data_IF_659485253861
#
_entry.id   IF_659485253861
#
_cell.length_a   1.000
_cell.length_b   1.000
_cell.length_c   1.000
_cell.angle_alpha   90.00
_cell.angle_beta   90.00
_cell.angle_gamma   90.00
#
_symmetry.space_group_name_H-M   'P 1'
#
loop_
_entity.id
_entity.type
_entity.pdbx_description
1 polymer ?
2 non-polymer ?
#
# COMPACT_ATOMS: atom_id res chain seq x y z
N UNK A 21 19.15 6.66 -29.26
CA UNK A 21 18.86 5.46 -30.03
C UNK A 21 17.40 5.05 -29.91
N UNK A 22 17.07 3.88 -30.45
CA UNK A 22 15.71 3.34 -30.37
C UNK A 22 15.73 2.18 -29.37
N UNK A 23 15.26 2.39 -28.14
CA UNK A 23 15.33 1.32 -27.14
C UNK A 23 14.38 0.18 -27.47
N UNK A 24 14.84 -1.05 -27.19
CA UNK A 24 14.00 -2.23 -27.42
C UNK A 24 12.90 -2.26 -26.37
N UNK A 25 11.76 -2.84 -26.74
CA UNK A 25 10.57 -2.82 -25.90
C UNK A 25 10.47 -4.07 -25.03
N UNK A 26 10.19 -3.87 -23.76
CA UNK A 26 9.86 -4.96 -22.86
C UNK A 26 8.55 -5.61 -23.28
N UNK A 27 8.32 -6.84 -22.81
CA UNK A 27 7.18 -7.64 -23.24
C UNK A 27 5.84 -6.90 -23.16
N UNK A 28 5.45 -6.36 -22.00
CA UNK A 28 4.16 -5.65 -21.96
C UNK A 28 4.17 -4.36 -22.76
N UNK A 29 5.34 -3.75 -22.96
CA UNK A 29 5.46 -2.49 -23.67
C UNK A 29 5.32 -2.73 -25.17
N UNK A 30 4.25 -2.20 -25.76
CA UNK A 30 4.10 -2.20 -27.21
C UNK A 30 4.29 -0.80 -27.79
N UNK A 31 4.10 0.25 -27.02
CA UNK A 31 4.38 1.62 -27.43
C UNK A 31 5.64 2.12 -26.72
N UNK A 32 6.38 3.00 -27.39
CA UNK A 32 7.50 3.66 -26.73
C UNK A 32 7.02 4.68 -25.70
N UNK A 33 5.95 5.40 -26.02
CA UNK A 33 5.44 6.43 -25.12
C UNK A 33 3.95 6.59 -25.34
N UNK A 34 3.23 6.85 -24.26
CA UNK A 34 1.81 7.20 -24.31
C UNK A 34 1.67 8.70 -24.07
N UNK A 35 1.01 9.38 -25.00
CA UNK A 35 0.82 10.82 -24.90
C UNK A 35 -0.46 11.07 -24.12
N UNK A 36 -0.31 11.44 -22.84
CA UNK A 36 -1.44 11.80 -22.00
C UNK A 36 -1.69 13.29 -22.13
N UNK A 37 -2.89 13.65 -22.61
CA UNK A 37 -3.19 15.04 -22.91
C UNK A 37 -4.67 15.31 -22.62
N UNK A 38 -5.01 16.60 -22.54
CA UNK A 38 -6.37 17.06 -22.38
C UNK A 38 -6.94 17.36 -23.76
N UNK A 39 -7.89 16.53 -24.21
CA UNK A 39 -8.42 16.62 -25.56
C UNK A 39 -9.19 17.90 -25.84
N UNK A 40 -9.52 18.68 -24.82
CA UNK A 40 -10.30 19.89 -25.05
C UNK A 40 -9.44 21.00 -25.63
N UNK A 41 -8.28 21.26 -25.02
CA UNK A 41 -7.45 22.39 -25.40
C UNK A 41 -6.09 22.03 -25.98
N UNK A 42 -5.56 20.84 -25.68
CA UNK A 42 -4.23 20.45 -26.12
C UNK A 42 -4.22 19.28 -27.09
N UNK A 43 -5.38 18.91 -27.64
CA UNK A 43 -5.42 17.82 -28.60
C UNK A 43 -4.63 18.15 -29.86
N UNK A 44 -4.43 19.43 -30.16
CA UNK A 44 -3.59 19.81 -31.29
C UNK A 44 -2.12 19.87 -30.89
N UNK A 45 -1.83 20.31 -29.66
CA UNK A 45 -0.46 20.33 -29.18
C UNK A 45 0.10 18.92 -29.04
N UNK A 46 -0.73 17.99 -28.57
CA UNK A 46 -0.28 16.60 -28.42
C UNK A 46 0.03 15.98 -29.77
N UNK A 47 -0.77 16.29 -30.80
CA UNK A 47 -0.51 15.76 -32.13
C UNK A 47 0.82 16.26 -32.68
N UNK A 48 1.20 17.49 -32.34
CA UNK A 48 2.49 18.02 -32.79
C UNK A 48 3.64 17.25 -32.20
N UNK A 49 3.58 16.93 -30.90
CA UNK A 49 4.63 16.16 -30.25
C UNK A 49 4.66 14.74 -30.80
N UNK A 50 3.51 14.19 -31.17
CA UNK A 50 3.46 12.86 -31.76
C UNK A 50 4.33 12.77 -33.01
N UNK A 51 4.22 13.76 -33.90
CA UNK A 51 5.03 13.75 -35.11
C UNK A 51 6.51 13.97 -34.79
N UNK A 52 6.81 14.80 -33.80
CA UNK A 52 8.20 15.08 -33.47
C UNK A 52 8.90 13.86 -32.89
N UNK A 53 8.16 13.00 -32.19
CA UNK A 53 8.75 11.81 -31.57
C UNK A 53 8.75 10.63 -32.54
N UNK A 54 7.68 10.43 -33.29
CA UNK A 54 7.61 9.30 -34.22
C UNK A 54 8.49 9.51 -35.44
N UNK A 55 8.85 10.76 -35.76
CA UNK A 55 9.73 11.00 -36.90
C UNK A 55 11.09 10.36 -36.71
N UNK A 56 11.53 10.19 -35.46
CA UNK A 56 12.83 9.62 -35.16
C UNK A 56 12.73 8.17 -34.66
N UNK A 57 11.72 7.43 -35.12
CA UNK A 57 11.68 5.98 -34.98
C UNK A 57 10.77 5.46 -33.89
N UNK A 58 10.40 6.27 -32.91
CA UNK A 58 9.65 5.77 -31.77
C UNK A 58 8.19 5.55 -32.13
N UNK A 59 7.60 4.53 -31.49
CA UNK A 59 6.19 4.19 -31.69
C UNK A 59 5.39 4.67 -30.48
N UNK A 60 4.45 5.58 -30.71
CA UNK A 60 3.69 6.21 -29.63
C UNK A 60 2.22 5.81 -29.73
N UNK A 61 1.48 6.15 -28.67
CA UNK A 61 0.05 5.91 -28.59
C UNK A 61 -0.66 7.25 -28.49
N UNK A 62 -1.22 7.71 -29.60
CA UNK A 62 -1.98 8.96 -29.66
C UNK A 62 -3.47 8.62 -29.69
N UNK A 63 -4.22 9.24 -28.79
CA UNK A 63 -5.61 8.82 -28.56
C UNK A 63 -6.49 9.03 -29.79
N UNK A 64 -6.26 10.13 -30.52
CA UNK A 64 -7.15 10.47 -31.62
C UNK A 64 -7.08 9.45 -32.75
N UNK A 65 -5.91 8.86 -32.99
CA UNK A 65 -5.78 7.92 -34.10
C UNK A 65 -5.72 6.45 -33.66
N UNK A 66 -5.32 6.18 -32.42
CA UNK A 66 -5.12 4.80 -31.99
C UNK A 66 -6.28 4.23 -31.20
N UNK A 67 -7.18 5.06 -30.69
CA UNK A 67 -8.37 4.60 -29.99
C UNK A 67 -9.60 4.71 -30.89
N UNK A 68 -10.59 3.88 -30.61
CA UNK A 68 -11.87 4.02 -31.28
C UNK A 68 -12.66 5.18 -30.68
N UNK A 69 -13.56 5.79 -31.44
CA UNK A 69 -14.32 6.94 -30.91
C UNK A 69 -15.04 6.65 -29.61
N UNK A 70 -15.81 5.56 -29.55
CA UNK A 70 -16.50 5.20 -28.33
C UNK A 70 -15.67 4.42 -27.33
N UNK A 71 -14.51 3.94 -27.74
CA UNK A 71 -13.62 3.15 -26.87
C UNK A 71 -12.51 4.00 -26.27
N UNK A 72 -12.87 5.16 -25.73
CA UNK A 72 -11.94 6.02 -25.01
C UNK A 72 -12.21 6.00 -23.52
N UNK A 73 -12.68 4.86 -22.99
CA UNK A 73 -13.00 4.73 -21.59
C UNK A 73 -11.74 4.84 -20.74
N UNK A 74 -11.94 4.89 -19.42
CA UNK A 74 -10.82 5.05 -18.50
C UNK A 74 -9.91 3.82 -18.51
N UNK A 75 -10.51 2.63 -18.61
CA UNK A 75 -9.71 1.41 -18.61
C UNK A 75 -8.90 1.25 -19.89
N UNK A 76 -9.44 1.71 -21.03
CA UNK A 76 -8.70 1.65 -22.28
C UNK A 76 -7.47 2.55 -22.22
N UNK A 77 -7.61 3.74 -21.64
CA UNK A 77 -6.45 4.61 -21.42
C UNK A 77 -5.44 3.91 -20.52
N UNK A 78 -5.93 3.17 -19.53
CA UNK A 78 -5.03 2.50 -18.58
C UNK A 78 -4.25 1.39 -19.26
N UNK A 79 -4.91 0.61 -20.13
CA UNK A 79 -4.22 -0.46 -20.84
C UNK A 79 -3.12 0.09 -21.74
N UNK A 80 -3.36 1.24 -22.36
CA UNK A 80 -2.33 1.87 -23.17
C UNK A 80 -1.14 2.30 -22.32
N UNK A 81 -1.41 2.79 -21.10
CA UNK A 81 -0.33 3.13 -20.19
C UNK A 81 0.42 1.88 -19.75
N UNK A 82 -0.31 0.80 -19.46
CA UNK A 82 0.32 -0.46 -19.09
C UNK A 82 1.17 -1.02 -20.23
N UNK A 83 0.80 -0.73 -21.48
CA UNK A 83 1.48 -1.25 -22.64
C UNK A 83 2.43 -0.24 -23.29
N UNK A 84 2.90 0.74 -22.54
CA UNK A 84 3.87 1.71 -23.04
C UNK A 84 4.95 1.92 -22.00
N UNK A 85 6.20 2.06 -22.47
CA UNK A 85 7.33 2.22 -21.56
C UNK A 85 7.27 3.57 -20.84
N UNK A 86 7.18 4.65 -21.60
CA UNK A 86 7.10 5.99 -21.06
C UNK A 86 5.71 6.58 -21.27
N UNK A 87 5.44 7.68 -20.57
CA UNK A 87 4.20 8.42 -20.68
C UNK A 87 4.54 9.89 -20.76
N UNK A 88 4.27 10.51 -21.91
CA UNK A 88 4.49 11.93 -22.11
C UNK A 88 3.25 12.67 -21.62
N UNK A 89 3.40 13.48 -20.58
CA UNK A 89 2.29 14.18 -19.94
C UNK A 89 2.28 15.62 -20.42
N UNK A 90 1.28 15.97 -21.22
CA UNK A 90 1.14 17.32 -21.76
C UNK A 90 0.32 18.15 -20.78
N UNK A 91 0.90 19.25 -20.31
CA UNK A 91 0.29 20.10 -19.29
C UNK A 91 0.30 21.54 -19.78
N UNK A 92 -0.87 22.16 -19.83
CA UNK A 92 -1.06 23.52 -20.28
C UNK A 92 -1.87 24.29 -19.25
N UNK A 93 -1.87 25.63 -19.31
CA UNK A 93 -2.74 26.38 -18.41
C UNK A 93 -4.21 26.01 -18.53
N UNK A 94 -4.69 25.74 -19.74
CA UNK A 94 -6.09 25.39 -19.90
C UNK A 94 -6.40 23.97 -19.47
N UNK A 95 -5.40 23.09 -19.46
CA UNK A 95 -5.63 21.70 -19.05
C UNK A 95 -5.78 21.56 -17.54
N UNK A 96 -5.09 22.40 -16.76
CA UNK A 96 -5.19 22.35 -15.31
C UNK A 96 -6.56 22.77 -14.80
N UNK A 97 -7.41 23.34 -15.66
CA UNK A 97 -8.75 23.73 -15.25
C UNK A 97 -9.78 22.64 -15.53
N UNK A 98 -9.62 21.91 -16.62
CA UNK A 98 -10.56 20.85 -16.97
C UNK A 98 -10.47 19.71 -15.96
N UNK A 99 -11.53 18.88 -15.95
CA UNK A 99 -11.58 17.73 -15.06
C UNK A 99 -10.49 16.70 -15.38
N UNK A 100 -9.84 16.81 -16.55
CA UNK A 100 -8.80 15.86 -16.91
C UNK A 100 -7.63 15.93 -15.94
N UNK A 101 -7.27 17.13 -15.49
CA UNK A 101 -6.19 17.29 -14.53
C UNK A 101 -6.52 16.66 -13.17
N UNK A 102 -7.80 16.52 -12.86
CA UNK A 102 -8.24 15.96 -11.58
C UNK A 102 -8.76 14.53 -11.74
N UNK A 103 -8.51 13.88 -12.86
CA UNK A 103 -9.03 12.54 -13.09
C UNK A 103 -8.08 11.70 -13.94
N UNK A 104 -8.12 11.89 -15.26
CA UNK A 104 -7.37 11.00 -16.16
C UNK A 104 -5.87 11.30 -16.14
N UNK A 105 -5.48 12.55 -15.88
CA UNK A 105 -4.06 12.86 -15.78
C UNK A 105 -3.41 12.14 -14.62
N UNK A 106 -4.12 12.03 -13.50
CA UNK A 106 -3.56 11.40 -12.31
C UNK A 106 -3.41 9.89 -12.46
N UNK A 107 -4.12 9.28 -13.42
CA UNK A 107 -4.00 7.83 -13.61
C UNK A 107 -2.67 7.46 -14.23
N UNK A 108 -1.93 8.41 -14.79
CA UNK A 108 -0.59 8.18 -15.29
C UNK A 108 0.48 8.53 -14.27
N UNK A 109 0.10 8.97 -13.07
CA UNK A 109 1.03 9.38 -12.03
C UNK A 109 1.04 8.30 -10.96
N UNK A 110 2.20 7.68 -10.75
CA UNK A 110 2.36 6.67 -9.73
C UNK A 110 2.73 7.33 -8.41
N UNK A 111 2.39 6.65 -7.31
CA UNK A 111 2.78 7.15 -6.00
C UNK A 111 4.29 7.08 -5.82
N UNK A 112 4.91 6.00 -6.30
CA UNK A 112 6.36 5.84 -6.21
C UNK A 112 7.07 6.91 -7.01
N UNK A 113 7.74 7.84 -6.31
CA UNK A 113 8.52 8.85 -7.00
C UNK A 113 9.64 8.24 -7.84
N UNK A 114 10.06 7.03 -7.52
CA UNK A 114 11.08 6.35 -8.32
C UNK A 114 10.56 6.02 -9.71
N UNK A 115 9.38 5.41 -9.80
CA UNK A 115 8.80 5.12 -11.11
C UNK A 115 8.38 6.39 -11.82
N UNK A 116 7.85 7.37 -11.07
CA UNK A 116 7.42 8.63 -11.69
C UNK A 116 8.58 9.32 -12.40
N UNK A 117 9.73 9.43 -11.74
CA UNK A 117 10.84 10.17 -12.32
C UNK A 117 11.44 9.45 -13.52
N UNK A 118 11.25 8.15 -13.65
CA UNK A 118 11.78 7.39 -14.78
C UNK A 118 10.75 7.26 -15.89
N UNK A 119 9.48 7.09 -15.53
CA UNK A 119 8.43 6.85 -16.51
C UNK A 119 7.76 8.13 -17.00
N UNK A 120 7.49 9.07 -16.10
CA UNK A 120 6.71 10.25 -16.45
C UNK A 120 7.58 11.31 -17.11
N UNK A 121 7.10 11.87 -18.21
CA UNK A 121 7.80 12.94 -18.91
C UNK A 121 6.87 14.15 -18.99
N UNK A 122 6.85 15.00 -17.96
CA UNK A 122 5.98 16.19 -18.01
C UNK A 122 6.47 17.20 -19.04
N UNK A 123 5.53 17.72 -19.82
CA UNK A 123 5.81 18.74 -20.83
C UNK A 123 4.95 19.95 -20.52
N UNK A 124 5.59 21.06 -20.19
CA UNK A 124 4.91 22.27 -19.75
C UNK A 124 4.79 23.25 -20.93
N UNK A 125 3.56 23.61 -21.26
CA UNK A 125 3.28 24.56 -22.34
C UNK A 125 2.78 25.88 -21.76
N UNK A 126 3.14 26.97 -22.44
CA UNK A 126 2.69 28.29 -22.00
C UNK A 126 3.22 28.59 -20.61
N UNK A 127 2.32 28.80 -19.66
CA UNK A 127 2.70 29.00 -18.28
C UNK A 127 3.31 27.75 -17.68
N UNK A 128 4.61 27.82 -17.37
CA UNK A 128 5.35 26.66 -16.89
C UNK A 128 5.58 26.72 -15.37
N UNK A 129 4.77 27.51 -14.65
CA UNK A 129 4.94 27.65 -13.22
C UNK A 129 4.74 26.32 -12.49
N UNK A 130 5.81 25.77 -11.94
CA UNK A 130 5.72 24.48 -11.24
C UNK A 130 4.84 24.61 -10.01
N UNK A 131 4.71 25.81 -9.44
CA UNK A 131 3.83 26.02 -8.31
C UNK A 131 2.37 25.75 -8.67
N UNK A 132 1.99 26.00 -9.93
CA UNK A 132 0.63 25.73 -10.37
C UNK A 132 0.36 24.24 -10.52
N UNK A 133 1.39 23.42 -10.67
CA UNK A 133 1.18 21.99 -10.79
C UNK A 133 0.55 21.45 -9.50
N UNK A 134 -0.35 20.47 -9.61
CA UNK A 134 -0.88 19.84 -8.40
C UNK A 134 0.22 19.18 -7.60
N UNK A 135 -0.01 18.93 -6.30
CA UNK A 135 1.03 18.35 -5.44
C UNK A 135 1.62 17.06 -6.02
N UNK A 136 0.85 16.20 -6.69
CA UNK A 136 1.50 15.03 -7.31
C UNK A 136 2.61 15.37 -8.28
N UNK A 137 2.46 16.44 -9.07
CA UNK A 137 3.43 16.78 -10.09
C UNK A 137 4.46 17.81 -9.65
N UNK A 138 4.21 18.53 -8.56
CA UNK A 138 5.11 19.60 -8.16
C UNK A 138 6.54 19.16 -7.89
N UNK A 139 6.82 18.03 -7.24
CA UNK A 139 8.22 17.63 -7.02
C UNK A 139 8.89 16.96 -8.21
N UNK A 140 8.26 16.95 -9.38
CA UNK A 140 8.82 16.28 -10.54
C UNK A 140 9.73 17.21 -11.33
N UNK A 141 10.59 16.60 -12.16
CA UNK A 141 11.50 17.33 -13.02
C UNK A 141 10.89 17.41 -14.40
N UNK A 142 10.39 18.58 -14.77
CA UNK A 142 9.62 18.77 -15.99
C UNK A 142 10.46 19.45 -17.07
N UNK A 143 9.98 19.32 -18.30
CA UNK A 143 10.62 19.95 -19.46
C UNK A 143 9.77 21.15 -19.88
N UNK A 144 10.41 22.31 -20.01
CA UNK A 144 9.74 23.50 -20.52
C UNK A 144 9.79 23.46 -22.04
N UNK A 145 8.63 23.34 -22.68
CA UNK A 145 8.50 23.36 -24.12
C UNK A 145 8.06 24.75 -24.54
N UNK A 146 8.87 25.41 -25.37
CA UNK A 146 8.58 26.76 -25.79
C UNK A 146 7.29 26.80 -26.63
N UNK A 147 6.75 28.01 -26.78
CA UNK A 147 5.54 28.20 -27.58
C UNK A 147 5.75 27.89 -29.06
N UNK A 148 6.99 27.72 -29.51
CA UNK A 148 7.26 27.35 -30.90
C UNK A 148 7.65 25.89 -31.06
N UNK A 149 7.62 25.11 -29.97
CA UNK A 149 7.94 23.68 -29.99
C UNK A 149 9.36 23.44 -30.50
N UNK A 150 10.33 24.08 -29.83
CA UNK A 150 11.73 23.88 -30.15
C UNK A 150 12.45 22.91 -29.20
N UNK A 151 11.98 22.77 -27.97
CA UNK A 151 12.55 21.79 -27.06
C UNK A 151 12.00 20.38 -27.28
N UNK A 152 11.47 20.10 -28.47
CA UNK A 152 10.86 18.80 -28.73
C UNK A 152 11.89 17.68 -28.68
N UNK A 153 13.16 17.97 -28.99
CA UNK A 153 14.19 16.95 -28.91
C UNK A 153 14.53 16.59 -27.46
N UNK A 154 14.26 17.49 -26.52
CA UNK A 154 14.42 17.15 -25.10
C UNK A 154 13.48 16.01 -24.71
N UNK A 155 12.27 16.00 -25.26
CA UNK A 155 11.30 14.94 -24.95
C UNK A 155 11.84 13.59 -25.41
N UNK A 156 12.48 13.56 -26.59
CA UNK A 156 12.98 12.31 -27.15
C UNK A 156 14.06 11.70 -26.27
N UNK A 157 14.78 12.54 -25.51
CA UNK A 157 15.85 12.02 -24.67
C UNK A 157 15.30 11.14 -23.55
N UNK A 158 14.20 11.57 -22.90
CA UNK A 158 13.66 10.82 -21.78
C UNK A 158 13.01 9.51 -22.19
N UNK A 159 12.81 9.27 -23.49
CA UNK A 159 12.16 8.06 -23.96
C UNK A 159 13.16 6.98 -24.38
N UNK A 160 14.43 7.33 -24.53
CA UNK A 160 15.42 6.38 -25.05
C UNK A 160 16.06 5.51 -23.99
N UNK A 161 15.95 5.87 -22.71
CA UNK A 161 16.55 5.09 -21.65
C UNK A 161 15.81 3.76 -21.49
N UNK A 162 16.46 2.60 -21.73
CA UNK A 162 15.81 1.29 -21.67
C UNK A 162 15.36 0.93 -20.26
N UNK A 169 15.05 -3.71 -10.37
CA UNK A 169 14.67 -2.99 -9.17
C UNK A 169 13.26 -2.43 -9.28
N UNK A 170 12.32 -3.08 -8.58
CA UNK A 170 10.92 -2.71 -8.66
C UNK A 170 10.64 -1.51 -7.75
N UNK A 171 9.97 -0.48 -8.24
CA UNK A 171 9.67 0.68 -7.41
C UNK A 171 8.54 0.40 -6.44
N UNK A 172 8.65 1.00 -5.25
CA UNK A 172 7.71 0.80 -4.16
C UNK A 172 7.11 2.14 -3.78
N UNK A 173 5.80 2.27 -3.91
CA UNK A 173 5.11 3.45 -3.43
C UNK A 173 4.98 3.42 -1.92
N UNK A 174 3.95 4.05 -1.38
CA UNK A 174 3.71 4.06 0.05
C UNK A 174 2.64 3.04 0.40
N UNK A 175 2.93 2.20 1.38
CA UNK A 175 2.07 1.07 1.74
C UNK A 175 1.19 1.35 2.96
N UNK A 176 1.42 2.46 3.67
CA UNK A 176 0.78 2.67 4.96
C UNK A 176 -0.73 2.72 4.83
N UNK A 177 -1.25 3.54 3.91
CA UNK A 177 -2.70 3.74 3.84
C UNK A 177 -3.40 2.51 3.29
N UNK A 178 -2.82 1.86 2.28
CA UNK A 178 -3.43 0.64 1.76
C UNK A 178 -3.52 -0.45 2.81
N UNK A 179 -2.44 -0.64 3.58
CA UNK A 179 -2.45 -1.64 4.64
C UNK A 179 -3.47 -1.31 5.71
N UNK A 180 -3.47 -0.06 6.18
CA UNK A 180 -4.29 0.31 7.34
C UNK A 180 -5.78 0.27 7.00
N UNK A 181 -6.18 0.90 5.89
CA UNK A 181 -7.58 0.90 5.53
C UNK A 181 -8.08 -0.50 5.21
N UNK A 182 -7.28 -1.29 4.51
CA UNK A 182 -7.67 -2.66 4.21
C UNK A 182 -7.78 -3.51 5.45
N UNK A 183 -6.83 -3.36 6.37
CA UNK A 183 -6.86 -4.14 7.61
C UNK A 183 -8.08 -3.79 8.46
N UNK A 184 -8.53 -2.54 8.40
CA UNK A 184 -9.68 -2.11 9.18
C UNK A 184 -10.99 -2.62 8.59
N UNK A 185 -11.31 -2.19 7.37
CA UNK A 185 -12.56 -2.58 6.73
C UNK A 185 -12.61 -4.08 6.45
N UNK A 186 -11.47 -4.66 6.06
CA UNK A 186 -11.45 -6.04 5.62
C UNK A 186 -11.24 -7.08 6.68
N UNK A 187 -10.99 -6.69 7.94
CA UNK A 187 -10.75 -7.68 8.97
C UNK A 187 -11.20 -7.20 10.35
N UNK A 188 -10.61 -6.10 10.83
CA UNK A 188 -10.97 -5.59 12.15
C UNK A 188 -12.45 -5.28 12.25
N UNK A 189 -13.03 -4.68 11.20
CA UNK A 189 -14.45 -4.39 11.21
C UNK A 189 -15.30 -5.66 11.20
N UNK A 190 -14.69 -6.81 10.92
CA UNK A 190 -15.42 -8.07 10.85
C UNK A 190 -15.39 -8.81 12.18
N UNK A 191 -14.22 -8.91 12.80
CA UNK A 191 -14.07 -9.75 13.99
C UNK A 191 -14.35 -8.98 15.28
N UNK A 192 -13.97 -7.71 15.34
CA UNK A 192 -13.99 -6.95 16.59
C UNK A 192 -15.40 -6.71 17.14
N UNK A 193 -16.43 -6.45 16.31
CA UNK A 193 -17.77 -6.30 16.87
C UNK A 193 -18.21 -7.52 17.67
N UNK A 194 -18.62 -7.27 18.91
CA UNK A 194 -19.05 -8.32 19.84
C UNK A 194 -17.98 -9.39 20.02
N UNK A 195 -16.71 -8.99 19.99
CA UNK A 195 -15.63 -9.91 20.31
C UNK A 195 -15.44 -10.07 21.81
N UNK A 196 -15.91 -9.11 22.61
CA UNK A 196 -15.79 -9.22 24.06
C UNK A 196 -16.61 -10.38 24.59
N UNK A 197 -17.86 -10.52 24.11
CA UNK A 197 -18.68 -11.66 24.51
C UNK A 197 -18.04 -12.96 24.08
N UNK A 198 -17.47 -13.00 22.88
CA UNK A 198 -16.87 -14.23 22.37
C UNK A 198 -15.67 -14.67 23.21
N UNK A 199 -14.84 -13.71 23.62
CA UNK A 199 -13.69 -14.05 24.44
C UNK A 199 -14.12 -14.37 25.87
N UNK A 200 -15.04 -13.57 26.43
CA UNK A 200 -15.52 -13.81 27.79
C UNK A 200 -16.25 -15.14 27.88
N UNK A 201 -17.03 -15.49 26.85
CA UNK A 201 -17.67 -16.80 26.83
C UNK A 201 -16.66 -17.93 26.68
N UNK A 202 -15.46 -17.63 26.16
CA UNK A 202 -14.44 -18.66 26.05
C UNK A 202 -13.74 -18.91 27.38
N UNK A 203 -13.44 -17.84 28.12
CA UNK A 203 -12.75 -18.02 29.40
C UNK A 203 -13.68 -18.58 30.47
N UNK A 204 -14.98 -18.27 30.39
CA UNK A 204 -15.93 -18.84 31.35
C UNK A 204 -16.12 -20.33 31.10
N UNK A 205 -16.08 -20.76 29.84
CA UNK A 205 -16.24 -22.18 29.53
C UNK A 205 -15.00 -22.97 29.96
N UNK A 206 -13.82 -22.42 29.69
CA UNK A 206 -12.57 -23.09 30.03
C UNK A 206 -12.06 -22.73 31.43
N UNK A 207 -12.84 -21.98 32.20
CA UNK A 207 -12.48 -21.61 33.58
C UNK A 207 -11.11 -20.93 33.61
N UNK A 208 -11.04 -19.76 32.96
CA UNK A 208 -9.79 -19.01 32.87
C UNK A 208 -9.90 -17.63 33.50
N UNK A 209 -10.86 -17.43 34.41
CA UNK A 209 -10.99 -16.15 35.07
C UNK A 209 -9.76 -15.87 35.94
N UNK A 210 -9.37 -14.60 36.00
CA UNK A 210 -8.18 -14.21 36.72
C UNK A 210 -6.87 -14.53 36.03
N UNK A 211 -6.90 -15.33 34.96
CA UNK A 211 -5.69 -15.67 34.21
C UNK A 211 -5.87 -15.44 32.70
N UNK A 212 -6.90 -14.70 32.30
CA UNK A 212 -7.12 -14.41 30.89
C UNK A 212 -7.86 -13.08 30.76
N UNK A 213 -7.42 -12.26 29.81
CA UNK A 213 -8.06 -11.00 29.51
C UNK A 213 -9.17 -11.19 28.49
N UNK A 214 -9.86 -10.11 28.16
CA UNK A 214 -10.92 -10.14 27.17
C UNK A 214 -10.60 -9.32 25.93
N UNK A 215 -9.40 -8.75 25.83
CA UNK A 215 -9.00 -7.95 24.69
C UNK A 215 -8.17 -8.77 23.72
N UNK A 216 -8.36 -8.51 22.43
CA UNK A 216 -7.56 -9.15 21.39
C UNK A 216 -6.22 -8.43 21.27
N UNK A 217 -5.14 -9.20 21.34
CA UNK A 217 -3.80 -8.64 21.32
C UNK A 217 -3.23 -8.74 19.90
N UNK A 218 -2.99 -7.59 19.27
CA UNK A 218 -2.39 -7.51 17.94
C UNK A 218 -0.92 -7.14 18.12
N UNK A 219 -0.04 -8.06 17.76
CA UNK A 219 1.40 -7.87 17.96
C UNK A 219 2.04 -7.26 16.73
N UNK A 220 2.94 -6.31 16.97
CA UNK A 220 3.55 -5.49 15.92
C UNK A 220 5.06 -5.50 16.15
N UNK A 221 5.74 -6.54 15.67
CA UNK A 221 7.21 -6.56 15.79
C UNK A 221 7.85 -5.47 14.94
N UNK A 222 8.97 -4.95 15.43
CA UNK A 222 9.62 -3.84 14.76
C UNK A 222 10.12 -4.23 13.37
N UNK A 223 10.65 -5.44 13.23
CA UNK A 223 11.16 -5.91 11.95
C UNK A 223 10.07 -6.34 10.98
N UNK A 224 8.81 -6.34 11.43
CA UNK A 224 7.65 -6.78 10.65
C UNK A 224 7.68 -8.26 10.33
N UNK A 225 8.61 -9.02 10.92
CA UNK A 225 8.70 -10.46 10.68
C UNK A 225 7.64 -11.15 11.52
N UNK A 226 6.50 -11.44 10.90
CA UNK A 226 5.46 -12.19 11.57
C UNK A 226 5.81 -13.68 11.62
N UNK A 227 5.42 -14.33 12.70
CA UNK A 227 5.66 -15.75 12.88
C UNK A 227 4.41 -16.54 12.51
N UNK A 228 4.63 -17.77 12.03
CA UNK A 228 3.51 -18.65 11.70
C UNK A 228 2.63 -18.90 12.91
N UNK A 229 3.25 -19.02 14.09
CA UNK A 229 2.53 -19.25 15.33
C UNK A 229 3.29 -18.56 16.45
N UNK A 230 2.56 -17.93 17.37
CA UNK A 230 3.21 -17.29 18.52
C UNK A 230 3.99 -18.32 19.33
N UNK A 231 3.59 -19.58 19.26
CA UNK A 231 4.34 -20.65 19.89
C UNK A 231 5.74 -20.81 19.32
N UNK A 232 6.03 -20.18 18.17
CA UNK A 232 7.37 -20.18 17.62
C UNK A 232 8.31 -19.20 18.32
N UNK A 233 7.79 -18.35 19.19
CA UNK A 233 8.66 -17.42 19.91
C UNK A 233 9.35 -18.11 21.08
N UNK A 234 8.66 -19.02 21.76
CA UNK A 234 9.23 -19.67 22.92
C UNK A 234 8.46 -20.95 23.20
N UNK A 235 9.13 -21.88 23.89
CA UNK A 235 8.48 -23.09 24.35
C UNK A 235 7.48 -22.84 25.48
N UNK A 236 7.36 -21.60 25.95
CA UNK A 236 6.38 -21.24 26.95
C UNK A 236 5.02 -20.90 26.36
N UNK A 237 4.97 -20.52 25.09
CA UNK A 237 3.71 -20.25 24.41
C UNK A 237 3.17 -21.55 23.83
N UNK A 238 1.90 -21.85 24.12
CA UNK A 238 1.28 -23.08 23.68
C UNK A 238 -0.04 -22.75 22.99
N UNK A 239 -0.27 -23.39 21.84
CA UNK A 239 -1.56 -23.28 21.17
C UNK A 239 -2.61 -24.02 22.00
N UNK A 240 -3.62 -23.29 22.48
CA UNK A 240 -4.61 -23.86 23.40
C UNK A 240 -6.03 -23.83 22.84
N UNK A 241 -6.21 -23.58 21.54
CA UNK A 241 -7.52 -23.60 20.95
C UNK A 241 -7.76 -22.35 20.12
N UNK A 242 -9.04 -22.08 19.87
CA UNK A 242 -9.42 -20.95 19.04
C UNK A 242 -10.82 -20.48 19.43
N UNK A 243 -11.16 -19.28 19.00
CA UNK A 243 -12.50 -18.75 19.17
C UNK A 243 -13.43 -19.34 18.12
N UNK A 244 -14.75 -19.27 18.34
CA UNK A 244 -15.69 -19.77 17.34
C UNK A 244 -15.44 -19.17 15.97
N UNK A 245 -15.49 -20.02 14.95
CA UNK A 245 -15.16 -19.61 13.59
C UNK A 245 -16.24 -18.68 13.05
N UNK A 246 -15.81 -17.61 12.40
CA UNK A 246 -16.71 -16.66 11.75
C UNK A 246 -16.73 -17.00 10.26
N UNK A 247 -17.87 -17.51 9.79
CA UNK A 247 -18.03 -17.93 8.41
C UNK A 247 -18.84 -16.88 7.65
N UNK A 248 -18.28 -16.40 6.54
CA UNK A 248 -18.90 -15.32 5.79
C UNK A 248 -18.56 -15.48 4.31
N UNK A 249 -19.57 -15.27 3.46
CA UNK A 249 -19.36 -15.22 2.01
C UNK A 249 -18.89 -13.83 1.65
N UNK A 250 -17.62 -13.69 1.31
CA UNK A 250 -17.02 -12.39 1.00
C UNK A 250 -16.19 -12.48 -0.26
N UNK A 251 -16.30 -11.44 -1.09
CA UNK A 251 -15.51 -11.31 -2.32
C UNK A 251 -15.72 -12.49 -3.27
N UNK A 252 -16.90 -13.10 -3.23
CA UNK A 252 -17.18 -14.25 -4.06
C UNK A 252 -16.65 -15.57 -3.53
N UNK A 253 -16.05 -15.59 -2.35
CA UNK A 253 -15.57 -16.81 -1.72
C UNK A 253 -16.59 -17.22 -0.68
N UNK A 254 -17.29 -18.33 -0.95
CA UNK A 254 -18.33 -18.80 -0.05
C UNK A 254 -17.69 -19.53 1.13
N UNK A 255 -18.16 -19.20 2.34
CA UNK A 255 -17.70 -19.82 3.58
C UNK A 255 -16.22 -19.54 3.83
N UNK A 256 -15.83 -18.27 3.72
CA UNK A 256 -14.49 -17.84 4.10
C UNK A 256 -14.41 -17.78 5.61
N UNK A 257 -13.44 -18.50 6.19
CA UNK A 257 -13.33 -18.62 7.64
C UNK A 257 -12.46 -17.50 8.21
N UNK A 258 -12.96 -16.85 9.25
CA UNK A 258 -12.21 -15.89 10.05
C UNK A 258 -12.08 -16.47 11.45
N UNK A 259 -10.91 -17.00 11.77
CA UNK A 259 -10.68 -17.70 13.03
C UNK A 259 -9.65 -16.95 13.86
N UNK A 260 -9.89 -16.89 15.17
CA UNK A 260 -8.99 -16.26 16.12
C UNK A 260 -8.45 -17.32 17.06
N UNK A 261 -7.12 -17.38 17.17
CA UNK A 261 -6.45 -18.45 17.91
C UNK A 261 -6.18 -18.04 19.35
N UNK A 262 -6.35 -18.99 20.27
CA UNK A 262 -6.08 -18.78 21.69
C UNK A 262 -4.74 -19.43 22.02
N UNK A 263 -3.88 -18.68 22.72
CA UNK A 263 -2.60 -19.18 23.19
C UNK A 263 -2.56 -19.11 24.72
N UNK A 264 -1.44 -19.54 25.29
CA UNK A 264 -1.22 -19.44 26.72
C UNK A 264 0.26 -19.24 26.98
N UNK A 265 0.58 -18.36 27.93
CA UNK A 265 1.95 -18.14 28.37
C UNK A 265 2.09 -18.70 29.77
N UNK A 266 3.30 -19.11 30.11
CA UNK A 266 3.62 -19.60 31.45
C UNK A 266 4.39 -18.51 32.19
N UNK A 267 3.82 -18.02 33.28
CA UNK A 267 4.48 -17.01 34.09
C UNK A 267 5.69 -17.62 34.80
N UNK A 268 6.53 -16.74 35.36
CA UNK A 268 7.68 -17.18 36.14
C UNK A 268 7.26 -18.03 37.33
N UNK A 269 6.04 -17.85 37.83
CA UNK A 269 5.51 -18.63 38.94
C UNK A 269 4.85 -19.93 38.49
N UNK A 270 5.15 -20.39 37.28
CA UNK A 270 4.61 -21.63 36.76
C UNK A 270 3.14 -21.59 36.38
N UNK A 271 2.45 -20.48 36.63
CA UNK A 271 1.03 -20.35 36.33
C UNK A 271 0.82 -19.94 34.88
N UNK A 272 -0.22 -20.49 34.27
CA UNK A 272 -0.51 -20.25 32.86
C UNK A 272 -1.51 -19.11 32.73
N UNK A 273 -1.12 -18.07 31.99
CA UNK A 273 -2.02 -16.98 31.64
C UNK A 273 -2.47 -17.16 30.19
N UNK A 274 -3.78 -17.01 29.95
CA UNK A 274 -4.36 -17.17 28.63
C UNK A 274 -4.59 -15.82 27.97
N UNK A 275 -4.75 -15.85 26.65
CA UNK A 275 -4.96 -14.64 25.87
C UNK A 275 -5.30 -15.01 24.44
N UNK A 276 -6.10 -14.17 23.79
CA UNK A 276 -6.33 -14.27 22.35
C UNK A 276 -5.33 -13.34 21.67
N UNK A 277 -4.41 -13.92 20.90
CA UNK A 277 -3.34 -13.15 20.30
C UNK A 277 -3.10 -13.53 18.86
N UNK A 278 -2.51 -12.59 18.13
CA UNK A 278 -2.19 -12.75 16.71
C UNK A 278 -1.31 -11.59 16.29
N UNK A 279 -0.63 -11.76 15.16
CA UNK A 279 0.16 -10.70 14.58
C UNK A 279 -0.69 -9.88 13.62
N UNK A 280 -0.26 -8.64 13.40
CA UNK A 280 -0.81 -7.82 12.33
C UNK A 280 -0.19 -8.32 11.03
N UNK A 281 -0.81 -9.34 10.43
CA UNK A 281 -0.20 -10.05 9.32
C UNK A 281 0.03 -9.23 8.07
N UNK A 282 -0.67 -8.10 7.94
CA UNK A 282 -0.51 -7.28 6.74
C UNK A 282 0.90 -6.71 6.66
N UNK A 283 1.55 -6.52 7.81
CA UNK A 283 2.88 -5.92 7.81
C UNK A 283 3.96 -6.89 7.36
N UNK A 284 3.66 -8.19 7.31
CA UNK A 284 4.68 -9.16 6.93
C UNK A 284 5.12 -8.97 5.49
N UNK A 285 4.27 -8.37 4.65
CA UNK A 285 4.66 -8.08 3.27
C UNK A 285 5.88 -7.17 3.23
N UNK A 286 5.93 -6.18 4.12
CA UNK A 286 7.09 -5.29 4.17
C UNK A 286 8.37 -6.06 4.49
N UNK A 287 8.28 -7.11 5.31
CA UNK A 287 9.44 -7.95 5.57
C UNK A 287 9.84 -8.74 4.32
N UNK A 288 8.86 -9.32 3.62
CA UNK A 288 9.17 -10.10 2.44
C UNK A 288 9.72 -9.24 1.31
N UNK A 289 9.24 -8.00 1.19
CA UNK A 289 9.78 -7.10 0.18
C UNK A 289 11.20 -6.68 0.53
N UNK A 290 11.51 -6.54 1.81
CA UNK A 290 12.87 -6.20 2.23
C UNK A 290 13.83 -7.36 1.95
N UNK A 291 13.38 -8.60 2.13
CA UNK A 291 14.23 -9.75 1.87
C UNK A 291 14.38 -10.01 0.38
N UNK A 292 13.36 -9.69 -0.41
CA UNK A 292 13.44 -9.83 -1.87
C UNK A 292 14.40 -8.78 -2.41
N UNK A 293 15.56 -9.24 -2.90
CA UNK A 293 16.60 -8.31 -3.35
C UNK A 293 16.16 -7.50 -4.57
N UNK A 294 15.19 -8.00 -5.33
CA UNK A 294 14.71 -7.26 -6.50
C UNK A 294 13.77 -6.13 -6.13
N UNK A 295 13.19 -6.15 -4.94
CA UNK A 295 12.22 -5.13 -4.55
C UNK A 295 12.92 -3.88 -4.04
N UNK A 296 12.43 -2.72 -4.48
CA UNK A 296 12.97 -1.45 -4.04
C UNK A 296 12.47 -1.01 -2.68
N UNK A 297 12.75 -1.81 -1.65
CA UNK A 297 12.40 -1.48 -0.28
C UNK A 297 13.53 -1.97 0.62
N UNK A 298 14.32 -1.04 1.15
CA UNK A 298 15.43 -1.39 2.01
C UNK A 298 15.00 -1.38 3.47
N UNK A 299 15.89 -1.87 4.33
CA UNK A 299 15.59 -1.98 5.75
C UNK A 299 15.31 -0.64 6.39
N UNK A 300 15.76 0.46 5.79
CA UNK A 300 15.53 1.77 6.38
C UNK A 300 14.13 2.29 6.03
N UNK A 301 13.73 2.18 4.76
CA UNK A 301 12.39 2.61 4.39
C UNK A 301 11.31 1.71 4.99
N UNK A 302 11.62 0.42 5.18
CA UNK A 302 10.69 -0.48 5.85
C UNK A 302 10.31 0.05 7.23
N UNK A 303 11.29 0.57 7.97
CA UNK A 303 10.99 1.17 9.27
C UNK A 303 10.16 2.43 9.12
N UNK A 304 10.35 3.17 8.04
CA UNK A 304 9.53 4.38 7.80
C UNK A 304 8.12 3.98 7.43
N UNK A 305 7.97 3.07 6.45
CA UNK A 305 6.65 2.65 6.02
C UNK A 305 5.86 2.00 7.15
N UNK A 306 6.55 1.27 8.03
CA UNK A 306 5.85 0.63 9.14
C UNK A 306 5.36 1.63 10.16
N UNK A 307 6.09 2.75 10.35
CA UNK A 307 5.67 3.74 11.32
C UNK A 307 4.55 4.63 10.77
N UNK A 308 4.60 4.95 9.48
CA UNK A 308 3.45 5.61 8.85
C UNK A 308 2.21 4.72 8.90
N UNK A 309 2.40 3.40 8.81
CA UNK A 309 1.28 2.48 8.95
C UNK A 309 0.76 2.47 10.38
N UNK A 310 1.65 2.49 11.36
CA UNK A 310 1.23 2.49 12.76
C UNK A 310 0.40 3.72 13.09
N UNK A 311 0.84 4.89 12.62
CA UNK A 311 0.09 6.12 12.86
C UNK A 311 -1.26 6.09 12.16
N UNK A 312 -1.26 5.72 10.87
CA UNK A 312 -2.51 5.74 10.10
C UNK A 312 -3.53 4.78 10.69
N UNK A 313 -3.11 3.57 11.06
CA UNK A 313 -4.05 2.61 11.63
C UNK A 313 -4.59 3.11 12.97
N UNK A 314 -3.72 3.66 13.82
CA UNK A 314 -4.19 4.17 15.11
C UNK A 314 -5.08 5.40 14.93
N UNK A 315 -4.86 6.19 13.88
CA UNK A 315 -5.77 7.30 13.59
C UNK A 315 -7.13 6.78 13.14
N UNK A 316 -7.14 5.71 12.34
CA UNK A 316 -8.40 5.12 11.90
C UNK A 316 -9.16 4.54 13.09
N UNK A 317 -8.45 3.87 13.99
CA UNK A 317 -9.11 3.25 15.14
C UNK A 317 -9.70 4.29 16.08
N UNK A 318 -9.10 5.49 16.14
CA UNK A 318 -9.67 6.55 16.96
C UNK A 318 -11.06 6.95 16.47
N UNK A 319 -11.30 6.84 15.16
CA UNK A 319 -12.61 7.17 14.61
C UNK A 319 -13.67 6.18 15.08
N UNK A 320 -13.31 4.89 15.16
CA UNK A 320 -14.22 3.84 15.58
C UNK A 320 -13.90 3.44 17.00
N UNK A 321 -14.56 4.03 18.01
CA UNK A 321 -14.23 3.69 19.40
C UNK A 321 -14.79 2.35 19.85
N UNK A 322 -15.77 1.79 19.15
CA UNK A 322 -16.28 0.48 19.50
C UNK A 322 -15.38 -0.66 19.06
N UNK A 323 -14.47 -0.41 18.12
CA UNK A 323 -13.50 -1.40 17.69
C UNK A 323 -12.13 -1.21 18.32
N UNK A 324 -11.70 0.04 18.49
CA UNK A 324 -10.35 0.30 18.98
C UNK A 324 -10.13 -0.29 20.37
N UNK A 325 -11.05 -0.01 21.29
CA UNK A 325 -10.88 -0.44 22.67
C UNK A 325 -11.24 -1.92 22.89
N UNK A 326 -11.57 -2.65 21.85
CA UNK A 326 -11.74 -4.10 21.94
C UNK A 326 -10.48 -4.86 21.54
N UNK A 327 -9.42 -4.15 21.15
CA UNK A 327 -8.15 -4.77 20.82
C UNK A 327 -7.03 -3.92 21.39
N UNK A 328 -5.81 -4.47 21.36
CA UNK A 328 -4.63 -3.81 21.91
C UNK A 328 -3.46 -4.05 20.99
N UNK A 329 -2.95 -2.98 20.37
CA UNK A 329 -1.75 -3.06 19.56
C UNK A 329 -0.53 -3.02 20.48
N UNK A 330 0.43 -3.90 20.21
CA UNK A 330 1.63 -4.03 21.03
C UNK A 330 2.84 -3.96 20.08
N UNK A 331 3.50 -2.81 20.02
CA UNK A 331 4.74 -2.68 19.28
C UNK A 331 5.91 -3.03 20.19
N UNK A 332 6.93 -3.65 19.60
CA UNK A 332 8.09 -4.09 20.37
C UNK A 332 9.23 -4.35 19.40
N UNK A 333 10.44 -4.51 19.96
CA UNK A 333 11.59 -4.90 19.20
C UNK A 333 11.77 -6.42 19.26
N UNK A 334 12.14 -7.01 18.14
CA UNK A 334 12.40 -8.45 18.06
C UNK A 334 13.81 -8.73 17.54
N UNK A 335 14.76 -7.85 17.89
CA UNK A 335 16.13 -8.01 17.41
C UNK A 335 16.92 -8.94 18.33
N UNK A 336 16.60 -9.00 19.61
CA UNK A 336 17.29 -9.90 20.53
C UNK A 336 16.78 -11.32 20.36
N UNK A 337 17.63 -12.27 20.75
CA UNK A 337 17.34 -13.69 20.63
C UNK A 337 16.83 -14.30 21.94
N UNK A 338 16.39 -13.47 22.87
CA UNK A 338 15.98 -13.96 24.19
C UNK A 338 14.71 -14.80 24.05
N UNK A 339 14.82 -16.09 24.41
CA UNK A 339 13.66 -16.95 24.48
C UNK A 339 12.75 -16.62 25.67
N UNK A 340 13.11 -15.63 26.47
CA UNK A 340 12.28 -15.16 27.58
C UNK A 340 11.71 -13.77 27.39
N UNK A 341 12.24 -12.99 26.44
CA UNK A 341 11.77 -11.62 26.26
C UNK A 341 10.33 -11.57 25.78
N UNK A 342 9.96 -12.47 24.87
CA UNK A 342 8.61 -12.48 24.32
C UNK A 342 7.58 -13.00 25.32
N UNK A 343 7.85 -14.11 26.04
CA UNK A 343 6.85 -14.57 27.02
C UNK A 343 6.56 -13.56 28.13
N UNK A 344 7.58 -12.89 28.66
CA UNK A 344 7.33 -11.92 29.71
C UNK A 344 6.64 -10.67 29.18
N UNK A 345 6.86 -10.34 27.91
CA UNK A 345 6.15 -9.21 27.30
C UNK A 345 4.65 -9.48 27.23
N UNK A 346 4.27 -10.70 26.84
CA UNK A 346 2.85 -11.05 26.81
C UNK A 346 2.28 -11.09 28.22
N UNK A 347 3.08 -11.52 29.20
CA UNK A 347 2.63 -11.51 30.58
C UNK A 347 2.42 -10.09 31.09
N UNK A 348 3.42 -9.22 30.88
CA UNK A 348 3.29 -7.82 31.29
C UNK A 348 2.15 -7.12 30.56
N UNK A 349 1.75 -7.62 29.39
CA UNK A 349 0.66 -7.00 28.65
C UNK A 349 -0.70 -7.44 29.17
N UNK A 350 -0.82 -8.69 29.63
CA UNK A 350 -2.08 -9.15 30.22
C UNK A 350 -2.27 -8.54 31.60
N UNK A 351 -1.17 -8.17 32.27
CA UNK A 351 -1.27 -7.53 33.58
C UNK A 351 -2.15 -6.29 33.53
N UNK A 352 -1.87 -5.39 32.58
CA UNK A 352 -2.66 -4.16 32.46
C UNK A 352 -4.13 -4.49 32.21
N UNK A 353 -4.41 -5.49 31.40
CA UNK A 353 -5.80 -5.80 31.06
C UNK A 353 -6.54 -6.41 32.25
N UNK A 354 -5.89 -7.32 32.97
CA UNK A 354 -6.53 -7.87 34.16
C UNK A 354 -6.63 -6.84 35.28
N UNK A 355 -5.66 -5.92 35.35
CA UNK A 355 -5.72 -4.86 36.35
C UNK A 355 -6.88 -3.91 36.08
N UNK A 356 -7.14 -3.62 34.80
CA UNK A 356 -8.24 -2.74 34.41
C UNK A 356 -9.60 -3.43 34.44
N UNK A 357 -9.71 -4.59 35.08
CA UNK A 357 -10.96 -5.32 35.16
C UNK A 357 -11.29 -5.69 36.61
#
# INVERSE_FOLDING_TARGET
SEKNGAHSFLSDTPVTSLTMSVPVLRHPHVYHAFISYCADADTSHARTILDSVESRGFTCCFAERDFLPGECTSDVVVDAIHCSKNVILVISPASLQSEWSKFEMLMAVDDSHQRNNVCLVPVLLGGVKVDDLPPPLRPLTCIELMDDFRNTDDIIQAISKPEDTWESLLPVGNLAHGFAWGYYYGYLKIILPDLDKTVRQWRRVNNAEGRMSEKLFLFFPQSCRCRDSIADESSLIKHRGHLPIITKDRAGIIERQYKNTIYSVTDDNGEDYFFAGEYIGVIHTMFEMEQNATTGLQTREKYVQSMRFYLTLKRILDTDPECSKKCKIVFYKDVNNSSDAMPRLICNEIKNQLRKESSDDTTVCMTPFNSPFPSISSPDFARCSLKSSSSTNMVKSEPNIYREESGKTKSVERG
#
